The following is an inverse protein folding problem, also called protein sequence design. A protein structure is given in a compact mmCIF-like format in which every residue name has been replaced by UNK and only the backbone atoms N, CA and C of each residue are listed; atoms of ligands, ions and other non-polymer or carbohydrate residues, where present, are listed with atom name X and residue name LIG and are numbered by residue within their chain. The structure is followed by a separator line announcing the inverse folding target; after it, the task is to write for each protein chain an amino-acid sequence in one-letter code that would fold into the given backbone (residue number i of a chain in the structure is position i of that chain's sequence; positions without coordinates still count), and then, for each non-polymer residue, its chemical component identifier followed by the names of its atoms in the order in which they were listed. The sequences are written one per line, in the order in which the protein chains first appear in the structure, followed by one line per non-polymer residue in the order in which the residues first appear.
data_IF_515056207819
#
_entry.id   IF_515056207819
#
_cell.length_a   1.000
_cell.length_b   1.000
_cell.length_c   1.000
_cell.angle_alpha   90.00
_cell.angle_beta   90.00
_cell.angle_gamma   90.00
#
_symmetry.space_group_name_H-M   'P 1'
#
loop_
_entity.id
_entity.type
_entity.pdbx_description
1 polymer ?
#
# COMPACT_ATOMS: atom_id res chain seq x y z
N UNK A 1 -0.76 4.04 -17.02
CA UNK A 1 -0.70 4.96 -15.58
C UNK A 1 -2.21 5.58 -15.52
N UNK A 2 -2.59 5.16 -14.04
CA UNK A 2 -4.03 6.02 -13.80
C UNK A 2 -3.72 7.35 -13.85
N UNK A 3 -4.85 8.09 -14.09
CA UNK A 3 -5.15 9.67 -13.36
C UNK A 3 -5.96 9.62 -12.19
N UNK A 4 -5.52 10.00 -11.36
CA UNK A 4 -6.67 9.63 -9.81
C UNK A 4 -7.38 10.67 -9.67
N UNK A 5 -7.30 12.02 -9.95
CA UNK A 5 -7.77 12.90 -10.75
C UNK A 5 -8.95 13.20 -10.87
N UNK A 6 -9.09 11.75 -11.72
CA UNK A 6 -10.29 12.04 -13.32
C UNK A 6 -11.08 10.37 -12.81
N UNK A 7 -10.29 9.72 -11.91
CA UNK A 7 -10.73 7.87 -11.80
C UNK A 7 -10.69 7.39 -10.86
N UNK A 8 -11.71 6.57 -10.43
CA UNK A 8 -11.64 5.87 -8.85
C UNK A 8 -11.23 4.50 -9.45
N UNK A 9 -9.98 4.01 -9.83
CA UNK A 9 -9.46 2.80 -9.92
C UNK A 9 -10.53 1.62 -9.56
N UNK A 10 -11.06 1.67 -8.36
CA UNK A 10 -11.75 0.75 -7.67
C UNK A 10 -13.08 0.75 -8.33
N UNK A 11 -13.60 1.31 -8.98
CA UNK A 11 -14.86 1.30 -10.18
C UNK A 11 -14.95 1.35 -11.16
N UNK A 12 -13.69 0.52 -11.61
CA UNK A 12 -13.16 0.04 -13.13
C UNK A 12 -13.58 -1.03 -13.41
N UNK A 13 -14.26 -1.70 -12.82
CA UNK A 13 -14.09 -3.13 -12.94
C UNK A 13 -13.12 -4.33 -13.09
N UNK A 14 -11.49 -3.40 -13.06
CA UNK A 14 -10.69 -4.17 -13.54
C UNK A 14 -10.45 -4.80 -11.88
N UNK A 15 -9.58 -5.39 -12.01
CA UNK A 15 -9.37 -6.59 -10.35
C UNK A 15 -7.92 -6.66 -10.42
N UNK A 16 -7.16 -6.55 -9.24
CA UNK A 16 -5.79 -7.40 -9.10
C UNK A 16 -5.12 -8.26 -7.96
N UNK A 17 -3.98 -8.80 -8.36
CA UNK A 17 -3.42 -9.83 -7.36
C UNK A 17 -2.75 -9.25 -6.07
N UNK A 18 -2.42 -8.02 -6.27
CA UNK A 18 -1.75 -7.27 -4.95
C UNK A 18 -2.00 -5.89 -5.77
N UNK A 19 -2.89 -5.59 -4.32
CA UNK A 19 -2.87 -3.95 -4.11
C UNK A 19 -1.99 -3.19 -3.14
N UNK A 20 -0.75 -2.29 -3.45
CA UNK A 20 0.44 -2.16 -2.11
C UNK A 20 -0.29 -0.40 -1.91
N UNK A 21 -0.94 -0.30 -1.08
CA UNK A 21 -1.77 1.30 -0.53
C UNK A 21 -0.26 2.17 0.51
N UNK A 22 -0.18 2.97 -0.63
CA UNK A 22 0.99 4.03 0.47
C UNK A 22 -0.39 5.26 0.11
N UNK A 23 -1.47 5.29 0.13
CA UNK A 23 -2.05 6.53 0.12
C UNK A 23 -2.95 6.23 1.09
N UNK A 24 -3.88 5.14 0.93
CA UNK A 24 -4.50 4.66 2.38
C UNK A 24 -6.45 5.53 1.98
N UNK A 25 -6.78 6.19 1.36
CA UNK A 25 -7.94 7.45 1.06
C UNK A 25 -8.79 6.72 0.86
N UNK A 26 -9.41 5.76 0.81
CA UNK A 26 -10.55 4.66 0.25
C UNK A 26 -11.55 3.54 1.38
N UNK A 27 -12.42 3.19 1.58
CA UNK A 27 -12.99 2.28 2.14
C UNK A 27 -12.27 1.14 2.07
N UNK A 28 -12.22 0.45 3.28
CA UNK A 28 -11.51 -1.30 3.01
C UNK A 28 -12.57 -2.25 1.93
N UNK A 29 -13.91 -1.97 1.54
CA UNK A 29 -14.83 -2.43 0.88
C UNK A 29 -14.50 -1.89 -0.77
N UNK A 30 -13.66 -0.99 -1.12
CA UNK A 30 -13.30 -0.77 -2.35
C UNK A 30 -12.16 -1.46 -2.74
N UNK A 31 -11.40 -1.38 -1.73
CA UNK A 31 -10.02 -2.23 -2.13
C UNK A 31 -10.09 -3.73 -2.54
N UNK A 32 -11.68 -4.17 -1.28
CA UNK A 32 -12.21 -5.67 -1.46
C UNK A 32 -12.43 -5.92 -2.61
N UNK A 33 -13.42 -4.84 -3.15
CA UNK A 33 -14.00 -5.04 -4.65
C UNK A 33 -12.77 -4.95 -5.86
N UNK A 34 -11.76 -4.41 -5.75
CA UNK A 34 -11.00 -3.98 -6.78
C UNK A 34 -9.82 -5.57 -6.47
N UNK A 35 -9.95 -6.38 -5.54
CA UNK A 35 -9.41 -7.65 -5.26
C UNK A 35 -10.11 -8.75 -6.00
N UNK A 36 -8.58 -9.32 -7.06
CA UNK A 36 -9.09 -11.14 -7.48
C UNK A 36 -9.75 -11.79 -6.18
N UNK A 37 -9.93 -12.94 -6.38
CA UNK A 37 -10.29 -14.25 -5.43
C UNK A 37 -8.23 -14.51 -4.98
N UNK A 38 -8.19 -14.43 -3.84
CA UNK A 38 -6.83 -14.64 -3.13
C UNK A 38 -5.65 -13.54 -3.67
N UNK A 39 -6.44 -12.37 -3.55
CA UNK A 39 -5.58 -11.26 -3.97
C UNK A 39 -5.75 -10.49 -2.31
N UNK A 40 -4.14 -9.87 -2.14
CA UNK A 40 -3.74 -9.61 -1.62
C UNK A 40 -4.15 -7.73 -1.73
N UNK A 41 -4.18 -7.04 -0.38
CA UNK A 41 -4.26 -5.77 -0.11
C UNK A 41 -3.04 -5.65 1.51
N UNK A 42 -2.33 -4.47 0.83
CA UNK A 42 -1.01 -4.32 1.82
C UNK A 42 -1.10 -2.78 1.98
N UNK A 43 -1.51 -2.22 3.36
CA UNK A 43 -1.93 -0.85 3.92
C UNK A 43 -0.11 -0.62 4.16
N UNK A 44 -0.01 0.20 3.33
CA UNK A 44 1.42 1.19 4.03
C UNK A 44 1.42 2.31 4.99
N UNK A 45 0.66 3.03 4.30
CA UNK A 45 -0.25 4.78 4.97
C UNK A 45 -1.43 4.89 4.34
N UNK A 46 -1.82 5.59 5.20
CA UNK A 46 -3.72 6.01 5.13
C UNK A 46 -4.24 6.30 6.12
N UNK A 47 -5.56 6.72 6.37
CA UNK A 47 -6.34 7.19 7.25
C UNK A 47 -6.52 6.21 8.34
N UNK A 48 -6.58 6.78 9.72
CA UNK A 48 -6.85 5.52 10.92
C UNK A 48 -7.84 4.97 10.96
N UNK A 49 -9.51 5.36 10.39
CA UNK A 49 -10.39 4.97 9.79
C UNK A 49 -9.89 3.45 9.09
N UNK A 50 -9.44 3.49 8.23
CA UNK A 50 -9.04 2.46 7.35
C UNK A 50 -8.49 1.52 8.08
N UNK A 51 -7.45 2.16 8.71
CA UNK A 51 -6.59 1.09 9.66
C UNK A 51 -7.75 -0.05 10.81
N UNK A 52 -8.89 0.94 11.76
CA UNK A 52 -9.69 0.02 12.41
C UNK A 52 -10.63 -0.50 11.39
N UNK A 53 -10.80 -0.31 10.36
CA UNK A 53 -11.62 -1.31 9.39
C UNK A 53 -11.03 -2.36 8.95
N UNK A 54 -9.55 -2.26 8.59
CA UNK A 54 -8.62 -3.48 8.38
C UNK A 54 -8.67 -4.35 9.58
N UNK A 55 -8.65 -3.82 11.05
CA UNK A 55 -8.35 -4.22 12.26
C UNK A 55 -9.71 -4.93 12.81
N UNK A 56 -10.87 -4.94 12.20
CA UNK A 56 -11.99 -4.85 12.74
C UNK A 56 -13.00 -6.32 11.77
N UNK A 57 -12.77 -5.78 10.30
CA UNK A 57 -12.80 -6.70 9.44
C UNK A 57 -12.20 -7.38 8.63
N UNK A 58 -10.85 -6.75 8.23
CA UNK A 58 -9.85 -7.66 7.54
C UNK A 58 -9.90 -9.35 7.78
N UNK A 59 -9.89 -9.61 8.98
CA UNK A 59 -10.00 -11.33 9.35
C UNK A 59 -11.09 -11.75 8.74
N UNK A 60 -12.07 -11.13 8.94
CA UNK A 60 -13.26 -11.62 8.65
C UNK A 60 -13.64 -11.83 6.93
N UNK A 61 -13.06 -11.02 5.80
CA UNK A 61 -13.32 -10.92 4.81
C UNK A 61 -11.74 -12.11 4.43
N UNK A 62 -11.19 -12.26 5.08
CA UNK A 62 -9.85 -13.22 4.22
C UNK A 62 -10.21 -14.47 4.81
N UNK A 63 -11.08 -14.88 5.71
CA UNK A 63 -12.05 -15.74 5.65
C UNK A 63 -13.20 -16.14 4.79
N UNK A 64 -14.15 -15.07 4.49
CA UNK A 64 -15.38 -15.98 4.10
C UNK A 64 -14.98 -15.34 2.24
N UNK A 65 -14.16 -14.33 1.87
CA UNK A 65 -14.17 -14.11 0.68
C UNK A 65 -12.66 -14.40 0.35
N UNK A 66 -11.72 -15.18 0.64
CA UNK A 66 -10.42 -15.41 0.59
C UNK A 66 -9.90 -14.37 0.15
N UNK A 67 -9.81 -13.53 0.64
CA UNK A 67 -8.93 -12.06 0.70
C UNK A 67 -8.31 -11.87 1.22
N UNK A 68 -7.15 -11.18 1.21
CA UNK A 68 -5.77 -11.07 2.41
C UNK A 68 -6.21 -9.54 1.92
N UNK A 69 -6.54 -8.86 3.75
CA UNK A 69 -6.70 -7.55 3.73
C UNK A 69 -5.74 -7.32 5.32
N UNK A 70 -4.70 -6.46 5.06
CA UNK A 70 -3.76 -6.51 6.05
C UNK A 70 -3.07 -5.17 6.15
N UNK A 71 -1.98 -4.72 7.27
CA UNK A 71 -1.57 -3.53 7.38
C UNK A 71 0.02 -3.67 7.51
N UNK A 72 0.91 -3.44 6.62
CA UNK A 72 2.35 -3.38 6.73
C UNK A 72 2.54 -2.97 7.82
N UNK A 73 3.04 -3.30 9.00
CA UNK A 73 3.90 -2.76 10.21
C UNK A 73 5.36 -2.58 10.21
N UNK A 74 5.23 -1.65 9.63
CA UNK A 74 7.28 -1.51 9.22
C UNK A 74 7.85 -2.00 10.44
N UNK A 75 8.90 -2.32 10.40
CA UNK A 75 9.74 -2.49 11.42
C UNK A 75 11.60 -1.98 10.90
N UNK A 76 11.91 -0.78 11.04
CA UNK A 76 13.19 -0.39 10.78
C UNK A 76 14.09 -1.75 11.27
N UNK A 77 15.19 -2.28 10.05
CA UNK A 77 16.51 -2.73 10.36
C UNK A 77 17.42 -2.37 9.70
N UNK A 78 18.61 -2.70 10.16
CA UNK A 78 20.01 -2.81 9.64
C UNK A 78 19.92 -3.34 8.11
N UNK A 79 19.91 -4.84 8.26
CA UNK A 79 19.62 -5.15 6.76
C UNK A 79 19.01 -5.03 5.85
N UNK A 80 17.62 -4.86 5.42
CA UNK A 80 17.02 -3.89 4.52
C UNK A 80 17.85 -2.81 4.57
N UNK A 81 18.10 -1.72 5.21
CA UNK A 81 18.53 -0.65 5.43
C UNK A 81 19.93 -0.31 4.28
N UNK A 82 20.88 -1.57 4.72
CA UNK A 82 22.37 -1.81 3.96
C UNK A 82 21.70 -2.38 2.45
N UNK A 83 20.91 -2.72 2.63
CA UNK A 83 20.57 -3.41 1.07
C UNK A 83 20.27 -2.36 0.33
N UNK A 84 19.34 -1.06 0.73
CA UNK A 84 18.70 -0.12 -0.04
C UNK A 84 20.32 0.86 -0.58
N UNK A 85 21.15 0.73 0.76
CA UNK A 85 22.28 1.56 0.70
C UNK A 85 23.56 1.04 -0.90
N UNK A 86 23.18 -0.19 -0.69
CA UNK A 86 23.99 -0.79 -1.71
C UNK A 86 23.38 -0.08 -2.96
N UNK A 87 22.03 -1.05 -3.29
CA UNK A 87 21.30 -0.73 -4.70
C UNK A 87 21.47 1.00 -4.61
N UNK A 88 21.22 1.81 -3.88
CA UNK A 88 21.98 3.07 -4.43
C UNK A 88 23.35 3.77 -4.72
N UNK A 89 24.54 2.75 -3.99
CA UNK A 89 25.66 3.19 -4.34
C UNK A 89 26.04 2.53 -5.60
N UNK A 90 25.42 1.23 -6.27
CA UNK A 90 25.49 0.86 -7.39
C UNK A 90 24.67 1.52 -8.49
N UNK A 91 23.96 2.68 -8.14
CA UNK A 91 23.54 3.12 -9.64
C UNK A 91 21.81 2.62 -9.78
N UNK A 92 21.53 1.09 -9.06
CA UNK A 92 20.25 0.82 -9.42
C UNK A 92 18.90 1.33 -8.67
N UNK A 93 19.18 2.20 -7.37
CA UNK A 93 17.92 2.88 -6.86
C UNK A 93 18.78 4.30 -6.94
N UNK A 94 17.92 5.49 -7.69
CA UNK A 94 18.21 6.96 -7.19
C UNK A 94 17.28 7.51 -6.61
N UNK A 95 17.05 8.47 -5.34
CA UNK A 95 16.60 9.02 -4.78
C UNK A 95 15.87 10.34 -5.79
N UNK A 96 14.95 10.61 -5.98
CA UNK A 96 14.20 11.88 -6.36
C UNK A 96 14.38 13.08 -4.86
N UNK A 97 15.65 14.15 -5.30
CA UNK A 97 15.54 15.15 -4.50
C UNK A 97 14.90 16.46 -4.98
N UNK A 98 13.40 16.85 -4.36
CA UNK A 98 12.59 17.70 -5.25
C UNK A 98 13.65 19.23 -4.47
N UNK A 99 13.35 19.09 -3.17
CA UNK A 99 13.94 20.62 -2.72
C UNK A 99 15.10 19.95 -1.12
N UNK A 100 15.87 21.24 -1.19
CA UNK A 100 16.73 21.02 0.21
C UNK A 100 16.43 22.37 1.29
N UNK A 101 16.48 22.44 2.40
CA UNK A 101 15.87 23.28 3.00
C UNK A 101 16.87 23.42 4.49
N UNK A 102 17.58 24.09 5.18
CA UNK A 102 18.40 24.50 6.07
C UNK A 102 18.04 24.37 7.21
N UNK A 103 18.76 23.15 8.10
CA UNK A 103 17.96 23.09 9.28
C UNK A 103 18.71 24.46 10.07
N UNK A 104 17.46 25.53 10.72
CA UNK A 104 17.87 26.51 11.80
C UNK A 104 18.88 25.96 13.11
#
# INVERSE_FOLDING_TARGET
MIDYSEEDFTKKGQSYDLILDVAGSRSIFDYKRALNPKGIYVMIGGTTSLILQLVLLGPMISKTENKKMTILIHKPNKKDQNFLKELFIAGKCAPFIGKSFSLN
#
